data_IF_279897063139
#
_entry.id   IF_279897063139
#
_cell.length_a   1.000
_cell.length_b   1.000
_cell.length_c   1.000
_cell.angle_alpha   90.00
_cell.angle_beta   90.00
_cell.angle_gamma   90.00
#
_symmetry.space_group_name_H-M   'P 1'
#
loop_
_entity.id
_entity.type
_entity.pdbx_description
1 polymer ?
#
# COMPACT_ATOMS: atom_id res chain seq x y z
N UNK A 1 6.51 11.97 1.19
CA UNK A 1 6.16 13.03 0.86
C UNK A 1 5.81 13.98 1.67
N UNK A 2 6.18 15.16 1.48
CA UNK A 2 5.62 16.25 2.48
C UNK A 2 4.21 17.56 1.83
N UNK A 3 2.93 17.16 2.78
CA UNK A 3 2.14 17.92 3.07
C UNK A 3 2.03 18.77 3.42
N UNK A 4 1.55 20.04 3.01
CA UNK A 4 0.84 21.32 3.72
C UNK A 4 -0.20 22.26 3.48
N UNK A 5 -0.59 23.27 4.31
CA UNK A 5 -1.76 24.10 3.85
C UNK A 5 -3.14 23.52 3.40
N UNK A 6 -3.06 22.14 4.17
CA UNK A 6 -4.34 20.76 3.87
C UNK A 6 -5.98 21.82 4.87
N UNK A 7 -5.59 22.04 6.02
CA UNK A 7 -6.29 23.03 7.40
C UNK A 7 -6.75 21.83 7.94
N UNK A 8 -6.76 20.49 7.39
CA UNK A 8 -7.24 19.39 8.06
C UNK A 8 -6.49 19.64 9.60
N UNK A 9 -6.69 19.73 10.46
CA UNK A 9 -6.57 19.25 12.01
C UNK A 9 -7.07 18.05 12.76
N UNK A 10 -7.82 17.28 12.12
CA UNK A 10 -8.56 16.35 12.81
C UNK A 10 -9.10 14.78 11.30
N UNK A 11 -8.08 14.30 11.33
CA UNK A 11 -8.58 13.15 10.08
C UNK A 11 -9.15 12.37 10.69
N UNK A 12 -10.43 11.75 9.43
CA UNK A 12 -10.99 10.66 10.14
C UNK A 12 -10.72 9.77 9.19
N UNK A 13 -10.12 9.67 8.12
CA UNK A 13 -10.18 8.83 6.78
C UNK A 13 -8.43 9.19 5.78
N UNK A 14 -7.83 8.40 5.53
CA UNK A 14 -6.93 8.47 4.67
C UNK A 14 -7.21 7.17 3.46
N UNK A 15 -7.06 7.79 2.15
CA UNK A 15 -6.99 6.30 0.80
C UNK A 15 -5.70 6.97 0.78
N UNK A 16 -5.59 5.42 0.43
CA UNK A 16 -3.98 5.61 -0.33
C UNK A 16 -4.13 4.57 -1.17
N UNK A 17 -3.42 5.24 -2.36
CA UNK A 17 -3.19 4.35 -3.76
C UNK A 17 -1.67 4.23 -4.24
N UNK A 18 -1.36 2.89 -4.38
CA UNK A 18 -0.10 2.60 -4.72
C UNK A 18 0.01 1.40 -5.90
N UNK A 19 0.57 2.14 -7.43
CA UNK A 19 0.76 1.61 -7.93
C UNK A 19 1.32 0.85 -8.92
N UNK A 20 1.82 -0.56 -8.89
CA UNK A 20 3.37 -1.58 -9.26
C UNK A 20 3.17 -2.29 -10.46
N UNK A 21 4.44 -2.48 -10.71
CA UNK A 21 4.34 -3.82 -11.67
C UNK A 21 5.23 -4.83 -11.26
N UNK A 22 4.24 -5.63 -10.61
CA UNK A 22 5.49 -7.14 -9.86
C UNK A 22 5.04 -8.29 -10.19
N UNK A 23 5.89 -9.28 -10.62
CA UNK A 23 5.51 -10.70 -10.39
C UNK A 23 5.43 -10.96 -9.39
N UNK A 24 5.31 -10.72 -7.98
CA UNK A 24 4.89 -11.84 -6.66
C UNK A 24 4.67 -10.83 -5.64
N UNK A 25 3.27 -10.32 -5.72
CA UNK A 25 2.54 -9.67 -5.20
C UNK A 25 2.72 -9.77 -3.60
N UNK A 26 2.31 -11.36 -3.43
CA UNK A 26 2.42 -12.18 -2.05
C UNK A 26 3.25 -11.30 -1.02
N UNK A 27 4.56 -11.65 -1.98
CA UNK A 27 6.42 -11.20 -1.38
C UNK A 27 5.95 -9.74 -0.69
N UNK A 28 5.42 -8.66 -0.61
CA UNK A 28 5.45 -7.29 -0.69
C UNK A 28 4.88 -7.18 0.87
N UNK A 29 5.05 -5.91 1.33
CA UNK A 29 4.80 -5.56 2.61
C UNK A 29 4.88 -3.87 2.14
N UNK A 30 3.71 -3.30 2.74
CA UNK A 30 3.60 -1.91 2.44
C UNK A 30 2.84 -1.26 3.85
N UNK A 31 3.86 -0.48 4.32
CA UNK A 31 3.53 0.38 5.54
C UNK A 31 3.47 1.73 5.34
N UNK A 32 2.39 2.49 5.64
CA UNK A 32 2.17 3.95 5.71
C UNK A 32 2.56 4.43 6.87
N UNK A 33 3.55 5.51 7.04
CA UNK A 33 4.03 6.51 8.53
C UNK A 33 3.25 7.57 8.20
N UNK A 34 2.51 8.26 8.99
CA UNK A 34 1.87 9.34 9.16
C UNK A 34 3.08 10.55 10.07
N UNK A 35 2.60 12.07 9.55
CA UNK A 35 3.29 12.87 10.25
C UNK A 35 3.72 12.51 12.10
N UNK A 36 2.94 12.20 12.60
CA UNK A 36 3.15 12.03 14.09
C UNK A 36 3.61 10.67 14.23
N UNK A 37 4.27 10.49 13.58
CA UNK A 37 4.72 8.54 13.69
C UNK A 37 3.62 7.35 13.54
N UNK A 38 2.59 7.51 13.50
CA UNK A 38 1.34 6.32 13.51
C UNK A 38 1.87 5.41 12.28
N UNK A 39 2.04 4.34 12.88
CA UNK A 39 2.71 3.28 11.21
C UNK A 39 0.79 2.32 11.07
N UNK A 40 0.90 2.56 10.07
CA UNK A 40 -0.08 1.69 9.23
C UNK A 40 0.28 0.99 8.20
N UNK A 41 -0.12 -0.82 8.80
CA UNK A 41 0.72 -2.01 7.61
C UNK A 41 -0.58 -1.93 6.62
N UNK A 42 -0.26 -1.33 5.32
CA UNK A 42 -1.53 -1.61 4.24
C UNK A 42 -1.96 -2.75 3.64
N UNK A 43 -0.41 -3.28 3.35
CA UNK A 43 -0.76 -4.88 2.55
C UNK A 43 0.52 -5.65 3.82
N UNK A 44 0.06 -7.02 4.06
CA UNK A 44 1.25 -7.66 4.81
C UNK A 44 1.25 -8.93 4.22
N UNK A 45 2.77 -9.14 3.81
CA UNK A 45 3.09 -10.61 3.02
C UNK A 45 2.21 -11.44 3.39
N UNK A 46 1.47 -11.78 2.18
CA UNK A 46 0.55 -13.28 2.21
C UNK A 46 -0.84 -13.01 2.51
N UNK A 47 -1.18 -11.64 3.00
CA UNK A 47 -2.75 -11.30 3.32
C UNK A 47 -3.65 -10.89 2.42
N UNK A 48 -3.09 -11.21 0.93
CA UNK A 48 -3.69 -10.94 0.00
C UNK A 48 -4.99 -11.73 -0.12
N UNK A 49 -4.62 -13.36 0.31
CA UNK A 49 -5.17 -14.62 0.29
C UNK A 49 -4.74 -15.44 -1.22
N UNK A 50 -5.33 -15.91 -1.88
CA UNK A 50 -4.74 -16.77 -2.81
C UNK A 50 -4.92 -16.09 -4.31
N UNK A 51 -3.62 -16.49 -4.95
CA UNK A 51 -3.69 -15.70 -6.50
C UNK A 51 -3.73 -16.43 -7.40
N UNK A 52 -5.31 -16.37 -7.90
CA UNK A 52 -5.72 -16.34 -8.97
C UNK A 52 -6.00 -15.73 -10.16
N UNK A 53 -5.57 -16.85 -11.23
CA UNK A 53 -5.81 -16.32 -12.29
C UNK A 53 -7.04 -15.75 -12.85
N UNK A 54 -7.26 -13.83 -13.06
CA UNK A 54 -7.79 -13.18 -13.14
C UNK A 54 -8.70 -13.78 -15.20
N UNK A 55 -9.22 -15.04 -15.04
CA UNK A 55 -9.68 -15.73 -16.81
C UNK A 55 -9.54 -16.94 -16.74
N UNK A 56 -9.11 -17.51 -15.78
CA UNK A 56 -8.54 -19.26 -16.25
C UNK A 56 -9.38 -19.97 -14.51
N UNK A 57 -9.39 -18.62 -13.52
CA UNK A 57 -9.83 -19.27 -12.45
C UNK A 57 -9.29 -20.41 -11.64
N UNK A 58 -7.64 -20.78 -12.33
CA UNK A 58 -6.66 -21.45 -11.84
C UNK A 58 -5.77 -20.67 -10.60
N UNK A 59 -5.46 -21.51 -9.71
CA UNK A 59 -4.94 -20.86 -8.54
C UNK A 59 -2.99 -20.98 -9.11
N UNK A 60 -2.59 -20.07 -8.75
CA UNK A 60 -1.14 -20.13 -8.89
C UNK A 60 -0.11 -20.68 -8.47
N UNK A 61 0.27 -21.87 -8.81
CA UNK A 61 0.82 -23.30 -8.54
C UNK A 61 2.08 -22.90 -7.81
N UNK A 62 2.79 -21.49 -7.88
CA UNK A 62 4.21 -21.20 -7.74
C UNK A 62 4.29 -20.12 -6.87
N UNK A 63 2.67 -19.59 -6.51
CA UNK A 63 2.65 -17.98 -5.70
C UNK A 63 3.61 -17.07 -6.61
N UNK A 64 2.92 -16.80 -7.87
CA UNK A 64 3.54 -16.12 -8.98
C UNK A 64 2.45 -15.01 -8.98
N UNK A 65 2.30 -14.05 -8.21
CA UNK A 65 1.30 -13.39 -8.16
C UNK A 65 1.98 -12.29 -9.28
N UNK A 66 1.01 -12.37 -10.51
CA UNK A 66 1.52 -10.85 -11.21
C UNK A 66 0.22 -9.98 -11.04
N UNK A 67 1.29 -8.82 -10.90
CA UNK A 67 0.12 -7.69 -10.39
C UNK A 67 0.98 -6.85 -11.13
N UNK A 68 -0.15 -6.20 -12.02
CA UNK A 68 0.07 -4.44 -12.93
C UNK A 68 -0.92 -3.60 -12.54
N UNK A 69 -0.98 -2.37 -12.07
CA UNK A 69 -2.13 -2.27 -11.39
C UNK A 69 -2.06 -1.11 -10.16
N UNK A 70 -3.17 -0.54 -9.85
CA UNK A 70 -3.21 0.28 -8.49
C UNK A 70 -3.70 -0.53 -7.23
N UNK A 71 -3.04 -0.67 -6.08
CA UNK A 71 -3.58 -1.10 -5.26
C UNK A 71 -4.93 -0.04 -4.08
N UNK A 72 -5.61 -0.44 -3.99
CA UNK A 72 -6.14 0.99 -2.67
C UNK A 72 -6.27 0.45 -1.63
N UNK A 73 -5.85 1.27 -0.90
CA UNK A 73 -6.08 1.08 1.20
C UNK A 73 -7.13 2.09 1.28
N UNK A 74 -7.73 1.89 2.80
CA UNK A 74 -8.67 2.46 3.49
C UNK A 74 -7.41 2.78 4.78
N UNK A 75 -6.86 3.68 5.56
CA UNK A 75 -6.62 3.94 6.43
C UNK A 75 -7.41 4.53 7.99
N UNK A 76 -7.84 4.09 8.77
CA UNK A 76 -8.43 4.43 10.08
C UNK A 76 -7.76 4.70 11.62
N UNK A 77 -6.28 4.73 11.11
CA UNK A 77 -5.74 4.52 12.20
C UNK A 77 -4.83 5.73 12.74
N UNK A 78 -5.02 6.44 11.35
CA UNK A 78 -4.61 8.12 11.68
C UNK A 78 -5.51 8.84 12.31
N UNK A 79 -6.98 8.48 12.59
CA UNK A 79 -7.80 9.13 13.37
C UNK A 79 -7.36 10.39 14.20
N UNK A 80 -8.07 11.40 14.47
CA UNK A 80 -7.54 12.44 14.87
C UNK A 80 -6.66 13.07 14.76
N UNK A 81 -5.50 12.74 13.80
CA UNK A 81 -4.00 13.43 13.60
C UNK A 81 -4.36 14.80 12.79
N UNK A 82 -3.42 15.33 12.44
CA UNK A 82 -3.32 16.74 11.47
C UNK A 82 -2.68 15.91 10.36
N UNK A 83 -3.05 16.38 9.51
CA UNK A 83 -2.78 16.00 7.71
C UNK A 83 -1.16 16.34 6.75
N UNK A 84 -1.25 17.88 7.40
CA UNK A 84 0.35 18.42 7.63
C UNK A 84 1.27 17.91 7.85
N UNK A 85 2.34 17.58 6.90
CA UNK A 85 3.33 17.08 7.65
C UNK A 85 4.28 15.77 7.23
N UNK A 86 5.32 15.13 7.32
CA UNK A 86 5.82 14.48 6.31
C UNK A 86 5.57 12.95 6.29
N UNK A 87 4.62 12.38 5.43
CA UNK A 87 3.83 11.00 5.38
C UNK A 87 5.06 10.21 4.26
N UNK A 88 5.57 8.63 4.76
CA UNK A 88 6.44 8.25 3.83
C UNK A 88 5.61 6.45 3.92
N UNK A 89 5.70 6.21 2.75
CA UNK A 89 5.53 4.58 2.27
C UNK A 89 6.84 4.01 2.35
N UNK A 90 6.71 2.99 2.71
CA UNK A 90 7.65 1.98 2.90
C UNK A 90 6.66 0.94 2.17
N UNK A 91 7.65 0.43 0.94
CA UNK A 91 7.80 -1.32 -0.14
C UNK A 91 8.61 -1.72 0.32
N UNK A 92 8.49 -3.19 0.79
CA UNK A 92 9.64 -4.17 1.17
C UNK A 92 8.90 -5.99 0.22
N UNK A 93 10.30 -5.95 -0.64
CA UNK A 93 9.86 -7.48 -1.12
C UNK A 93 10.14 -8.08 0.10
N UNK A 94 9.59 -9.38 0.17
CA UNK A 94 10.35 -10.00 1.47
C UNK A 94 10.26 -11.54 0.50
N UNK A 95 10.59 -11.48 -0.70
CA UNK A 95 10.65 -12.81 -1.75
C UNK A 95 11.88 -13.14 -1.52
N UNK A 96 12.11 -14.54 -1.39
CA UNK A 96 13.92 -15.23 -2.05
C UNK A 96 14.26 -15.72 -3.07
N UNK A 97 12.85 -15.32 -3.83
CA UNK A 97 13.28 -15.81 -5.21
C UNK A 97 14.09 -15.00 -6.66
N UNK A 98 14.93 -15.45 -7.08
CA UNK A 98 16.22 -15.02 -7.78
C UNK A 98 14.78 -14.18 -8.91
N UNK A 99 13.99 -15.05 -9.61
CA UNK A 99 13.32 -14.13 -10.46
C UNK A 99 12.43 -13.02 -9.80
N UNK A 100 12.29 -12.69 -8.99
CA UNK A 100 11.29 -11.38 -8.41
C UNK A 100 11.97 -10.39 -8.81
N UNK A 101 11.12 -9.41 -9.83
CA UNK A 101 10.79 -8.24 -9.97
C UNK A 101 9.81 -7.45 -10.03
N UNK A 102 9.98 -6.21 -10.26
CA UNK A 102 8.61 -5.17 -9.79
C UNK A 102 9.33 -3.59 -9.80
N UNK A 103 8.39 -3.30 -10.51
CA UNK A 103 8.28 -1.47 -10.48
C UNK A 103 7.55 -1.05 -9.53
N UNK A 104 8.34 -0.30 -8.64
CA UNK A 104 7.01 1.12 -7.91
C UNK A 104 6.58 1.88 -8.92
N UNK A 105 5.70 2.50 -9.36
CA UNK A 105 5.30 3.46 -10.21
C UNK A 105 4.84 4.60 -9.88
N UNK A 106 3.86 4.98 -9.17
CA UNK A 106 3.59 6.16 -7.88
C UNK A 106 2.77 5.64 -7.17
N UNK A 107 2.20 6.69 -6.34
CA UNK A 107 1.27 6.53 -4.82
C UNK A 107 0.82 8.23 -4.77
N UNK A 108 -0.79 8.07 -4.12
CA UNK A 108 -0.85 9.26 -3.93
C UNK A 108 -1.94 8.60 -2.80
N UNK A 109 -2.32 10.07 -2.01
CA UNK A 109 -3.33 10.20 -0.51
C UNK A 109 -4.63 10.95 -1.01
N UNK A 110 -5.72 10.72 -0.27
CA UNK A 110 -6.61 11.64 -0.34
C UNK A 110 -6.72 11.84 1.30
N UNK A 111 -7.06 12.94 2.11
CA UNK A 111 -7.56 12.81 3.52
C UNK A 111 -8.57 13.41 3.33
N UNK A 112 -9.71 12.78 4.54
CA UNK A 112 -11.02 13.25 4.76
C UNK A 112 -11.13 13.86 6.18
N UNK A 113 -11.30 14.94 6.62
CA UNK A 113 -11.43 15.52 7.43
C UNK A 113 -11.61 16.69 7.95
N UNK A 114 -11.44 17.82 8.89
CA UNK A 114 -11.92 19.27 9.09
C UNK A 114 -10.65 19.71 9.91
#
# INVERSE_FOLDING_TARGET
MVVSGTCIRSLEFVEVRVTVNINYLRDLDITLTSPSGTQSRLLSRGSDGICVHVGTSSIEPNGNCLFNGTLRFGVLRTMGESADGTWTINIRDQGVRATANGTFTSWNMKFYGY
#
